data_IF_764117045123
#
_entry.id   IF_764117045123
#
_cell.length_a   1.000
_cell.length_b   1.000
_cell.length_c   1.000
_cell.angle_alpha   90.00
_cell.angle_beta   90.00
_cell.angle_gamma   90.00
#
_symmetry.space_group_name_H-M   'P 1'
#
loop_
_entity.id
_entity.type
_entity.pdbx_description
1 polymer ?
#
# COMPACT_ATOMS: atom_id res chain seq x y z
N UNK A 1 -3.90 4.05 0.07
CA UNK A 1 -3.58 4.70 -0.49
C UNK A 1 -3.65 6.43 -0.61
N UNK A 2 -4.93 6.89 -0.10
CA UNK A 2 -4.63 8.38 -0.14
C UNK A 2 -5.09 8.71 1.77
N UNK A 3 -4.06 9.00 2.00
CA UNK A 3 -3.72 9.75 3.58
C UNK A 3 -3.11 11.59 3.10
N UNK A 4 -2.40 11.27 1.85
CA UNK A 4 -1.74 13.20 1.40
C UNK A 4 -2.91 13.79 1.63
N UNK A 5 -4.12 13.31 1.30
CA UNK A 5 -5.28 14.80 1.22
C UNK A 5 -5.48 14.96 2.02
N UNK A 6 -5.64 14.98 3.76
CA UNK A 6 -5.93 15.53 4.78
C UNK A 6 -5.24 17.01 4.66
N UNK A 7 -6.48 17.63 4.31
CA UNK A 7 -7.06 19.34 4.89
C UNK A 7 -6.56 20.48 4.82
N UNK A 8 -5.01 20.46 4.89
CA UNK A 8 -4.31 21.87 5.80
C UNK A 8 -3.37 22.36 4.33
N UNK A 9 -3.81 21.67 3.34
CA UNK A 9 -2.82 22.68 2.26
C UNK A 9 -3.80 22.65 0.64
N UNK A 10 -4.72 22.47 0.55
CA UNK A 10 -5.90 21.91 -0.67
C UNK A 10 -5.23 23.24 -1.93
N UNK A 11 -5.26 24.77 -1.31
CA UNK A 11 -5.27 25.85 -2.02
C UNK A 11 -3.86 25.73 -2.98
N UNK A 12 -2.69 25.49 -1.85
CA UNK A 12 -1.49 25.48 -3.03
C UNK A 12 -1.20 24.25 -3.96
N UNK A 13 -1.46 22.97 -3.40
CA UNK A 13 -1.99 21.57 -3.99
C UNK A 13 -2.68 22.11 -5.16
N UNK A 14 -3.99 22.07 -5.00
CA UNK A 14 -4.44 22.83 -6.35
C UNK A 14 -3.65 23.44 -7.59
N UNK A 15 -3.07 24.66 -7.17
CA UNK A 15 -2.42 25.45 -7.46
C UNK A 15 -1.11 24.80 -8.41
N UNK A 16 -0.32 24.06 -7.75
CA UNK A 16 0.57 23.09 -8.31
C UNK A 16 0.18 21.93 -9.18
N UNK A 17 -0.82 21.83 -8.82
CA UNK A 17 -1.63 20.65 -9.65
C UNK A 17 -2.29 21.20 -10.75
N UNK A 18 -2.51 22.32 -11.19
CA UNK A 18 -3.28 22.75 -12.30
C UNK A 18 -1.63 22.46 -13.76
N UNK A 19 -0.66 22.89 -12.91
CA UNK A 19 0.59 22.92 -14.12
C UNK A 19 0.95 21.75 -14.38
N UNK A 20 1.05 20.53 -13.43
CA UNK A 20 1.27 18.89 -13.45
C UNK A 20 0.49 18.71 -14.25
N UNK A 21 -0.59 18.85 -14.30
CA UNK A 21 -2.06 18.71 -15.23
C UNK A 21 -2.51 18.85 -16.32
N UNK A 22 -1.66 19.95 -16.68
CA UNK A 22 -1.26 20.44 -17.93
C UNK A 22 -0.06 20.00 -18.61
N UNK A 23 1.15 19.82 -17.94
CA UNK A 23 2.19 19.12 -18.12
C UNK A 23 1.84 17.80 -18.90
N UNK A 24 0.76 17.14 -17.92
CA UNK A 24 0.59 15.76 -18.14
C UNK A 24 -0.21 15.56 -19.42
N UNK A 25 -1.37 16.10 -19.32
CA UNK A 25 -2.34 15.96 -20.83
C UNK A 25 -1.39 16.46 -21.91
N UNK A 26 -0.58 17.23 -21.63
CA UNK A 26 0.30 17.48 -23.08
C UNK A 26 1.48 16.53 -23.78
N UNK A 27 1.82 15.41 -22.17
CA UNK A 27 2.53 13.80 -22.80
C UNK A 27 1.40 12.97 -23.37
N UNK A 28 0.37 12.82 -22.93
CA UNK A 28 -0.67 11.97 -23.02
C UNK A 28 -1.39 12.35 -24.79
N UNK A 29 -1.44 13.52 -25.19
CA UNK A 29 -1.52 13.87 -26.64
C UNK A 29 -0.61 13.48 -27.67
N UNK A 30 1.00 13.65 -27.58
CA UNK A 30 1.89 13.23 -28.07
C UNK A 30 1.72 11.58 -28.75
N UNK A 31 1.83 12.02 -29.73
CA UNK A 31 1.30 10.59 -30.88
C UNK A 31 2.16 8.95 -30.20
N UNK A 32 3.61 9.22 -29.55
CA UNK A 32 4.12 8.32 -28.86
C UNK A 32 3.34 7.42 -27.78
N UNK A 33 2.85 8.53 -27.27
CA UNK A 33 2.52 8.30 -25.60
C UNK A 33 0.59 7.69 -25.30
N UNK A 34 -0.07 7.62 -26.27
CA UNK A 34 -0.98 7.85 -26.51
C UNK A 34 -1.48 5.98 -26.16
N UNK A 35 -0.57 5.35 -26.79
CA UNK A 35 -0.98 4.02 -25.89
C UNK A 35 -0.27 3.27 -24.98
N UNK A 36 0.54 4.50 -24.41
CA UNK A 36 0.69 3.91 -22.91
C UNK A 36 0.35 4.22 -21.59
N UNK A 37 -0.26 2.77 -21.43
CA UNK A 37 -1.67 3.02 -19.93
C UNK A 37 -0.43 3.40 -18.47
N UNK A 38 0.18 2.69 -18.43
CA UNK A 38 1.07 3.28 -17.57
C UNK A 38 0.69 4.94 -17.39
N UNK A 39 1.13 5.87 -18.27
CA UNK A 39 0.63 7.26 -18.51
C UNK A 39 -0.76 7.98 -18.25
N UNK A 40 -1.22 7.03 -18.68
CA UNK A 40 -3.34 7.11 -18.61
C UNK A 40 -3.20 6.52 -17.15
N UNK A 41 -2.79 5.32 -16.47
CA UNK A 41 -2.86 5.78 -14.99
C UNK A 41 -2.27 6.97 -14.19
N UNK A 42 -1.34 7.10 -14.24
CA UNK A 42 -0.46 8.50 -13.80
C UNK A 42 -1.53 9.58 -13.78
N UNK A 43 -1.93 10.09 -14.98
CA UNK A 43 -3.08 10.69 -15.50
C UNK A 43 -4.06 10.54 -14.66
N UNK A 44 -4.95 9.69 -14.66
CA UNK A 44 -6.18 9.41 -13.80
C UNK A 44 -5.89 9.26 -12.63
N UNK A 45 -4.92 9.11 -11.59
CA UNK A 45 -4.34 9.15 -10.38
C UNK A 45 -4.17 10.93 -10.08
N UNK A 46 -3.45 11.55 -11.23
CA UNK A 46 -3.59 12.58 -10.37
C UNK A 46 -4.41 13.54 -10.25
N UNK A 47 -5.41 13.49 -11.73
CA UNK A 47 -7.26 14.01 -11.28
C UNK A 47 -7.30 13.95 -10.09
N UNK A 48 -7.44 12.34 -9.90
CA UNK A 48 -8.00 12.29 -8.36
C UNK A 48 -7.38 12.36 -7.41
N UNK A 49 -6.32 12.86 -7.29
CA UNK A 49 -5.22 13.41 -6.34
C UNK A 49 -5.76 14.74 -6.02
N UNK A 50 -6.11 15.67 -7.44
CA UNK A 50 -6.82 16.89 -7.33
C UNK A 50 -8.11 16.91 -6.55
N UNK A 51 -8.53 16.17 -6.41
CA UNK A 51 -10.50 16.02 -6.27
C UNK A 51 -11.27 16.17 -7.62
N UNK A 52 -10.61 15.93 -8.94
CA UNK A 52 -11.85 15.87 -10.41
C UNK A 52 -12.29 14.48 -9.78
N UNK A 53 -13.02 13.88 -9.21
CA UNK A 53 -13.18 12.44 -9.26
C UNK A 53 -13.79 12.21 -10.78
N UNK A 54 -14.83 12.95 -10.83
CA UNK A 54 -15.39 12.37 -12.24
C UNK A 54 -14.73 12.62 -13.48
N UNK A 55 -13.62 13.72 -13.24
CA UNK A 55 -12.63 13.74 -14.26
C UNK A 55 -11.80 12.65 -14.65
N UNK A 56 -11.15 12.32 -13.15
CA UNK A 56 -10.79 11.15 -13.27
C UNK A 56 -11.51 9.58 -13.42
N UNK A 57 -12.53 9.41 -13.10
CA UNK A 57 -13.25 8.55 -13.53
C UNK A 57 -13.33 8.28 -15.45
N UNK A 58 -13.21 9.63 -15.83
CA UNK A 58 -13.42 9.31 -17.62
C UNK A 58 -12.06 9.22 -18.11
N UNK A 59 -11.10 9.79 -17.11
CA UNK A 59 -9.88 9.23 -17.75
C UNK A 59 -9.59 7.68 -17.66
N UNK A 60 -9.83 7.48 -16.76
CA UNK A 60 -9.75 5.71 -16.40
C UNK A 60 -10.60 4.78 -17.46
N UNK A 61 -12.07 5.29 -17.05
CA UNK A 61 -12.96 4.64 -18.45
C UNK A 61 -12.41 4.87 -19.84
N UNK A 62 -12.07 6.09 -20.16
CA UNK A 62 -11.34 6.18 -21.85
C UNK A 62 -9.97 5.12 -21.67
N UNK A 63 -9.03 4.73 -20.61
CA UNK A 63 -7.72 4.27 -20.70
C UNK A 63 -8.53 2.79 -20.93
N UNK A 64 -9.46 2.01 -19.80
CA UNK A 64 -9.42 0.87 -20.35
C UNK A 64 -10.48 0.62 -21.69
N UNK A 65 -11.05 1.62 -22.33
CA UNK A 65 -11.96 1.15 -23.42
C UNK A 65 -10.80 0.95 -24.63
N UNK A 66 -9.87 1.72 -24.54
CA UNK A 66 -8.44 1.88 -25.49
C UNK A 66 -7.59 0.69 -25.07
N UNK A 67 -7.94 0.03 -23.87
CA UNK A 67 -6.22 -1.00 -23.64
C UNK A 67 -7.16 -2.23 -24.14
N UNK A 68 -7.74 -2.06 -24.81
CA UNK A 68 -8.49 -3.89 -25.58
C UNK A 68 -8.78 -4.92 -24.98
N UNK A 69 -8.71 -6.07 -25.02
CA UNK A 69 -9.61 -7.17 -24.47
C UNK A 69 -7.90 -8.27 -23.80
N UNK A 70 -7.21 -7.47 -23.31
CA UNK A 70 -6.15 -8.87 -22.44
C UNK A 70 -6.46 -8.91 -21.27
N UNK A 71 -7.78 -8.39 -20.56
CA UNK A 71 -8.04 -8.85 -19.27
C UNK A 71 -7.05 -9.06 -18.30
N UNK A 72 -6.82 -10.18 -17.66
CA UNK A 72 -5.70 -10.83 -16.72
C UNK A 72 -4.99 -10.91 -17.01
N UNK A 73 -4.61 -10.98 -18.31
CA UNK A 73 -3.33 -11.88 -18.60
C UNK A 73 -2.65 -10.49 -19.17
N UNK A 74 -3.25 -9.03 -18.97
CA UNK A 74 -2.14 -7.62 -19.14
C UNK A 74 -1.97 -7.15 -17.89
N UNK A 75 -0.42 -7.46 -17.13
CA UNK A 75 -0.23 -6.92 -16.24
C UNK A 75 -0.83 -5.40 -16.37
N UNK A 76 -0.24 -4.22 -17.18
CA UNK A 76 -0.49 -3.26 -17.24
C UNK A 76 -2.57 -2.70 -16.68
N UNK A 77 -3.41 -3.85 -17.29
CA UNK A 77 -4.88 -3.35 -17.84
C UNK A 77 -5.24 -4.12 -16.20
N UNK A 78 -4.65 -5.22 -15.22
CA UNK A 78 -5.15 -5.80 -13.89
C UNK A 78 -4.36 -4.14 -13.15
N UNK A 79 -2.98 -3.71 -13.40
CA UNK A 79 -2.69 -2.84 -12.63
C UNK A 79 -3.46 -1.47 -12.08
N UNK A 80 -4.14 -1.32 -13.91
CA UNK A 80 -4.96 -0.11 -14.28
C UNK A 80 -6.53 -0.09 -12.98
N UNK A 81 -6.96 -1.35 -13.51
CA UNK A 81 -8.44 -1.52 -13.11
C UNK A 81 -7.85 -1.64 -11.56
N UNK A 82 -7.05 -2.44 -10.63
CA UNK A 82 -6.84 -2.40 -9.52
C UNK A 82 -6.66 -1.02 -9.06
N UNK A 83 -5.90 -0.18 -9.44
CA UNK A 83 -5.60 1.46 -9.24
C UNK A 83 -7.49 1.67 -8.76
N UNK A 84 -7.79 1.93 -10.35
CA UNK A 84 -9.17 2.42 -10.50
C UNK A 84 -10.17 2.29 -9.12
N UNK A 85 -10.68 0.57 -9.29
CA UNK A 85 -11.33 0.59 -7.81
C UNK A 85 -10.78 0.53 -6.58
N UNK A 86 -9.45 0.57 -6.42
CA UNK A 86 -9.00 0.99 -4.77
C UNK A 86 -9.30 2.16 -4.63
N UNK A 87 -9.30 3.14 -6.13
CA UNK A 87 -9.93 4.45 -5.28
C UNK A 87 -11.29 4.36 -5.20
N UNK A 88 -11.71 3.76 -5.88
CA UNK A 88 -13.71 4.06 -5.61
C UNK A 88 -13.89 3.58 -4.35
N UNK A 89 -13.10 2.19 -3.68
CA UNK A 89 -13.42 1.91 -2.68
C UNK A 89 -13.07 2.71 -1.70
N UNK A 90 -11.86 3.32 -1.92
CA UNK A 90 -11.53 4.70 -1.02
C UNK A 90 -12.99 5.64 -0.38
N UNK A 91 -13.78 5.75 -1.21
CA UNK A 91 -14.88 6.93 -1.30
C UNK A 91 -15.77 5.75 -0.53
N UNK A 92 -15.77 4.36 -0.05
CA UNK A 92 -17.05 3.96 0.23
C UNK A 92 -17.03 4.98 1.97
N UNK A 93 -17.87 5.11 2.79
CA UNK A 93 -18.24 5.30 3.79
C UNK A 93 -18.62 3.63 4.69
N UNK A 94 -19.32 3.05 4.27
CA UNK A 94 -19.52 1.11 4.54
C UNK A 94 -19.39 0.03 3.60
N UNK A 95 -20.06 -0.83 3.89
CA UNK A 95 -19.65 -1.74 2.64
C UNK A 95 -20.73 -2.51 2.41
N UNK A 96 -22.18 -1.52 3.02
CA UNK A 96 -23.57 -1.38 2.63
C UNK A 96 -23.67 -1.29 0.86
N UNK A 97 -24.36 -2.15 0.20
CA UNK A 97 -24.42 -1.96 -1.23
C UNK A 97 -22.89 -1.92 -2.09
N UNK A 98 -21.95 -2.21 -1.04
CA UNK A 98 -20.98 -2.61 -2.24
C UNK A 98 -20.77 -3.42 -3.31
N UNK A 99 -21.58 -4.12 -3.39
CA UNK A 99 -22.20 -5.63 -4.77
C UNK A 99 -22.17 -4.50 -5.85
N UNK A 100 -23.04 -3.41 -5.52
CA UNK A 100 -23.88 -2.65 -6.60
C UNK A 100 -22.39 -1.97 -7.02
N UNK A 101 -20.97 -1.44 -6.35
CA UNK A 101 -20.54 -0.52 -6.70
C UNK A 101 -19.74 -0.49 -7.82
N UNK A 102 -18.98 0.96 -8.40
CA UNK A 102 -17.96 0.61 -9.30
C UNK A 102 -17.09 -0.26 -9.52
N UNK A 103 -16.81 -0.44 -7.95
CA UNK A 103 -15.21 -1.08 -7.84
C UNK A 103 -15.91 -2.55 -8.28
N UNK A 104 -16.83 -3.33 -7.89
CA UNK A 104 -16.98 -4.68 -8.46
C UNK A 104 -17.43 -4.71 -9.93
N UNK A 105 -17.90 -3.70 -10.69
CA UNK A 105 -18.21 -3.67 -12.08
C UNK A 105 -16.95 -3.56 -12.35
N UNK A 106 -15.84 -2.55 -12.22
CA UNK A 106 -14.38 -2.66 -13.05
C UNK A 106 -13.57 -4.18 -12.81
N UNK A 107 -13.86 -4.64 -11.58
CA UNK A 107 -13.53 -5.94 -11.55
C UNK A 107 -13.82 -6.93 -11.97
N UNK A 108 -15.22 -6.97 -12.17
CA UNK A 108 -16.08 -8.35 -12.79
C UNK A 108 -15.16 -8.06 -14.46
N UNK A 109 -15.87 -6.80 -15.26
CA UNK A 109 -15.35 -6.29 -16.43
C UNK A 109 -14.50 -6.84 -16.98
N UNK A 110 -12.69 -6.81 -16.57
CA UNK A 110 -12.04 -7.33 -15.99
C UNK A 110 -11.38 -8.70 -16.50
N UNK A 111 -12.66 -9.22 -16.07
CA UNK A 111 -12.76 -11.00 -16.20
C UNK A 111 -13.04 -11.23 -17.67
N UNK A 112 -14.15 -10.63 -18.18
CA UNK A 112 -15.06 -10.91 -19.01
C UNK A 112 -14.48 -11.20 -20.51
N UNK A 113 -13.01 -10.60 -20.79
CA UNK A 113 -12.28 -10.44 -21.89
C UNK A 113 -12.58 -9.73 -23.44
N UNK A 114 -14.18 -8.94 -22.85
CA UNK A 114 -14.61 -8.21 -23.99
C UNK A 114 -14.33 -6.86 -23.82
N UNK A 115 -14.55 -5.88 -24.87
CA UNK A 115 -14.60 -4.45 -24.86
C UNK A 115 -15.10 -4.11 -23.08
N UNK A 116 -14.61 -2.91 -22.29
CA UNK A 116 -15.03 -2.53 -21.39
C UNK A 116 -16.08 -1.05 -21.62
N UNK A 117 -16.83 -1.43 -20.67
CA UNK A 117 -18.15 -0.71 -21.20
C UNK A 117 -17.97 -0.21 -19.13
N UNK A 118 -18.23 1.42 -19.62
CA UNK A 118 -18.59 2.25 -18.06
C UNK A 118 -19.62 1.69 -17.35
N UNK A 119 -19.23 2.20 -16.14
CA UNK A 119 -20.07 1.34 -15.09
C UNK A 119 -21.94 2.74 -15.09
N UNK A 120 -22.89 1.69 -15.29
CA UNK A 120 -24.02 2.21 -15.40
C UNK A 120 -25.06 1.70 -14.16
N UNK A 121 -24.48 1.54 -12.93
CA UNK A 121 -25.46 1.35 -12.05
C UNK A 121 -25.46 0.19 -11.57
N UNK A 122 -25.57 -1.00 -12.28
CA UNK A 122 -25.86 -2.28 -11.58
C UNK A 122 -24.83 -3.33 -12.17
N UNK A 123 -24.75 -3.98 -11.61
CA UNK A 123 -23.76 -5.45 -11.71
C UNK A 123 -24.64 -6.72 -11.51
N UNK A 124 -24.78 -7.49 -12.33
CA UNK A 124 -25.17 -8.77 -12.47
C UNK A 124 -24.95 -9.51 -11.63
N UNK A 125 -25.34 -10.54 -10.63
CA UNK A 125 -24.54 -11.45 -9.96
C UNK A 125 -24.29 -12.77 -10.67
N UNK A 126 -24.60 -12.76 -11.47
CA UNK A 126 -24.09 -14.05 -12.78
C UNK A 126 -22.91 -13.65 -12.79
N UNK A 127 -22.35 -12.29 -13.34
CA UNK A 127 -21.14 -12.16 -13.80
C UNK A 127 -20.19 -11.79 -13.08
N UNK A 128 -20.88 -11.50 -11.32
CA UNK A 128 -19.61 -11.79 -10.37
C UNK A 128 -19.46 -13.03 -10.12
N UNK A 129 -20.23 -14.23 -10.11
CA UNK A 129 -20.15 -15.59 -10.28
C UNK A 129 -19.02 -16.27 -11.16
N UNK A 130 -19.24 -15.74 -12.08
CA UNK A 130 -17.99 -16.11 -13.25
C UNK A 130 -16.86 -15.55 -13.12
N UNK A 131 -16.90 -14.06 -12.73
CA UNK A 131 -16.04 -13.29 -12.36
C UNK A 131 -14.55 -14.32 -11.50
N UNK A 132 -15.46 -14.60 -10.17
CA UNK A 132 -15.04 -15.35 -9.44
C UNK A 132 -13.98 -16.34 -9.93
N UNK A 133 -14.76 -17.25 -10.44
CA UNK A 133 -14.24 -18.80 -11.44
C UNK A 133 -12.72 -18.52 -12.08
N UNK A 134 -12.91 -17.15 -12.54
CA UNK A 134 -12.13 -16.52 -13.76
C UNK A 134 -10.83 -16.21 -12.75
N UNK A 135 -11.17 -15.35 -12.13
CA UNK A 135 -9.92 -15.03 -11.03
C UNK A 135 -8.99 -16.32 -10.39
N UNK A 136 -10.21 -17.50 -10.07
CA UNK A 136 -9.47 -18.39 -9.31
C UNK A 136 -8.62 -19.16 -10.31
N UNK A 137 -8.95 -19.39 -11.36
CA UNK A 137 -8.31 -20.12 -12.13
C UNK A 137 -7.41 -19.46 -12.68
N UNK A 138 -7.38 -18.38 -12.73
CA UNK A 138 -6.11 -17.25 -13.32
C UNK A 138 -5.23 -17.20 -12.29
N UNK A 139 -5.58 -17.15 -11.25
CA UNK A 139 -4.25 -17.47 -9.67
C UNK A 139 -3.81 -18.95 -9.68
N UNK A 140 -4.43 -19.94 -9.93
CA UNK A 140 -4.02 -21.54 -10.04
C UNK A 140 -3.14 -21.57 -11.08
N UNK A 141 -3.24 -21.00 -12.45
CA UNK A 141 -2.48 -21.01 -12.95
C UNK A 141 -1.46 -20.66 -13.16
N UNK A 142 -1.55 -19.59 -12.85
CA UNK A 142 -0.39 -18.61 -12.45
C UNK A 142 0.91 -19.47 -11.13
N UNK A 143 0.11 -19.82 -10.61
CA UNK A 143 0.69 -20.39 -9.06
C UNK A 143 1.39 -22.01 -9.72
N UNK A 144 0.69 -22.29 -10.45
CA UNK A 144 1.05 -23.99 -10.98
C UNK A 144 2.38 -24.11 -11.98
N UNK A 145 2.84 -22.49 -13.17
CA UNK A 145 3.74 -22.59 -13.52
C UNK A 145 4.66 -22.71 -12.70
N UNK A 146 5.63 -23.44 -12.97
CA UNK A 146 7.26 -23.60 -12.66
C UNK A 146 7.74 -22.57 -13.90
N UNK A 147 8.89 -21.80 -12.87
CA UNK A 147 9.21 -20.67 -13.41
C UNK A 147 10.45 -21.51 -14.84
N UNK A 148 10.39 -21.32 -16.09
CA UNK A 148 11.20 -21.43 -16.81
C UNK A 148 11.50 -20.63 -17.71
N UNK A 149 12.95 -20.25 -17.72
CA UNK A 149 13.80 -18.86 -18.04
C UNK A 149 13.67 -17.60 -17.68
N UNK A 150 14.68 -16.74 -17.91
CA UNK A 150 15.18 -15.68 -16.55
C UNK A 150 14.88 -14.44 -17.57
N UNK A 151 14.53 -14.46 -19.00
CA UNK A 151 14.23 -13.38 -19.45
C UNK A 151 13.04 -12.10 -19.45
N UNK A 152 11.97 -13.00 -18.95
CA UNK A 152 10.65 -12.54 -18.71
C UNK A 152 9.74 -12.02 -17.40
N UNK A 153 10.48 -12.25 -16.33
CA UNK A 153 10.10 -12.33 -14.82
C UNK A 153 9.86 -11.02 -14.21
N UNK A 154 10.05 -10.05 -14.72
CA UNK A 154 9.98 -8.78 -14.18
C UNK A 154 8.19 -8.16 -14.62
N UNK A 155 8.19 -8.70 -15.74
CA UNK A 155 6.46 -8.26 -16.66
C UNK A 155 5.57 -9.35 -15.76
N UNK A 156 6.22 -10.79 -14.98
CA UNK A 156 5.65 -11.94 -14.77
C UNK A 156 4.91 -11.48 -13.09
N UNK A 157 6.18 -10.59 -12.83
CA UNK A 157 5.83 -10.59 -10.99
C UNK A 157 4.98 -9.43 -10.80
N UNK A 158 4.94 -8.18 -12.00
CA UNK A 158 3.89 -7.32 -11.61
C UNK A 158 2.51 -7.62 -11.81
N UNK A 159 2.40 -8.62 -12.73
CA UNK A 159 0.91 -9.51 -13.34
C UNK A 159 0.44 -9.84 -11.76
N UNK A 160 1.41 -11.15 -11.32
CA UNK A 160 0.95 -11.43 -10.26
C UNK A 160 0.41 -10.59 -9.02
N UNK A 161 1.49 -9.77 -9.10
CA UNK A 161 0.93 -8.58 -7.46
C UNK A 161 -0.41 -7.65 -8.41
N UNK A 162 -0.65 -7.58 -8.87
CA UNK A 162 -2.11 -6.96 -10.02
C UNK A 162 -3.42 -8.00 -10.12
N UNK A 163 -3.12 -8.81 -10.17
CA UNK A 163 -4.23 -9.98 -10.18
C UNK A 163 -4.85 -10.47 -9.01
N UNK A 164 -3.59 -10.49 -7.68
CA UNK A 164 -3.99 -10.99 -5.89
C UNK A 164 -4.80 -9.65 -5.82
N UNK A 165 -4.06 -8.62 -6.09
CA UNK A 165 -4.71 -7.07 -5.84
C UNK A 165 -6.00 -6.95 -6.22
N UNK A 166 -6.26 -7.59 -7.90
CA UNK A 166 -7.56 -7.31 -8.13
C UNK A 166 -8.72 -8.39 -7.62
N UNK A 167 -8.10 -9.73 -7.69
CA UNK A 167 -8.63 -10.64 -6.97
C UNK A 167 -9.09 -10.74 -5.50
N UNK A 168 -8.17 -10.42 -4.72
CA UNK A 168 -8.61 -10.04 -2.96
C UNK A 168 -9.51 -8.67 -2.68
N UNK A 169 -9.29 -8.08 -3.79
CA UNK A 169 -10.32 -6.50 -3.68
C UNK A 169 -11.57 -7.08 -3.96
N UNK A 170 -11.79 -7.91 -5.12
CA UNK A 170 -13.18 -8.23 -5.81
C UNK A 170 -13.38 -9.43 -4.41
N UNK A 171 -12.55 -10.37 -3.67
CA UNK A 171 -13.21 -11.37 -2.91
C UNK A 171 -14.03 -10.60 -1.96
N UNK A 172 -13.06 -9.30 -1.52
CA UNK A 172 -13.49 -8.21 -0.13
C UNK A 172 -14.89 -7.79 -0.64
N UNK A 173 -15.36 -6.86 -1.59
CA UNK A 173 -16.51 -6.68 -1.74
C UNK A 173 -17.33 -7.66 -2.03
N UNK A 174 -17.35 -8.57 -2.41
CA UNK A 174 -18.39 -9.08 -2.69
C UNK A 174 -18.92 -10.62 -1.52
N UNK A 175 -17.74 -10.80 -1.12
CA UNK A 175 -17.64 -12.15 0.29
C UNK A 175 -17.23 -11.40 1.52
N UNK A 176 -16.44 -10.67 1.58
CA UNK A 176 -16.15 -10.10 2.96
C UNK A 176 -14.14 -10.13 3.26
N UNK A 177 -13.78 -10.04 4.48
CA UNK A 177 -12.74 -9.80 4.59
C UNK A 177 -12.09 -10.97 4.73
N UNK A 178 -12.75 -11.71 5.17
CA UNK A 178 -11.37 -13.18 5.70
C UNK A 178 -11.32 -13.71 4.19
N UNK A 179 -12.47 -13.96 3.40
CA UNK A 179 -12.35 -14.37 2.08
C UNK A 179 -10.78 -13.59 1.16
N UNK A 180 -10.47 -12.34 1.84
CA UNK A 180 -9.58 -11.30 1.16
C UNK A 180 -8.37 -11.99 1.74
N UNK A 181 -8.25 -12.21 2.74
CA UNK A 181 -7.05 -12.11 3.31
C UNK A 181 -6.48 -13.97 3.16
N UNK A 182 -7.58 -14.48 2.85
CA UNK A 182 -7.20 -16.10 2.36
C UNK A 182 -6.39 -16.08 1.06
N UNK A 183 -6.97 -15.17 0.43
CA UNK A 183 -6.44 -14.80 -1.44
C UNK A 183 -4.91 -14.12 -1.05
N UNK A 184 -4.31 -13.24 -0.06
CA UNK A 184 -3.17 -13.20 0.11
C UNK A 184 -2.20 -14.01 0.87
N UNK A 185 -2.74 -14.70 1.58
CA UNK A 185 -1.98 -15.92 2.58
C UNK A 185 -1.85 -16.99 1.37
N UNK A 186 -2.79 -17.57 0.83
CA UNK A 186 -2.49 -18.19 -0.32
C UNK A 186 -1.39 -18.11 -1.14
N UNK A 187 -1.26 -16.79 -2.05
CA UNK A 187 -0.42 -16.16 -2.65
C UNK A 187 1.11 -15.97 -1.98
N UNK A 188 0.81 -15.52 -0.61
CA UNK A 188 2.40 -15.37 -0.02
C UNK A 188 2.89 -16.63 0.48
N UNK A 189 2.37 -17.85 0.61
CA UNK A 189 2.87 -18.82 0.99
C UNK A 189 3.68 -19.57 -0.14
N UNK A 190 2.84 -19.34 -1.19
CA UNK A 190 3.84 -19.86 -2.31
C UNK A 190 4.78 -19.24 -3.08
N UNK A 191 4.65 -18.48 -2.69
CA UNK A 191 6.03 -17.38 -3.25
C UNK A 191 7.08 -17.61 -2.35
N UNK A 192 6.93 -18.10 -1.26
CA UNK A 192 7.82 -18.46 -0.21
C UNK A 192 8.17 -19.39 -0.49
N UNK A 193 7.52 -20.93 -1.11
CA UNK A 193 7.51 -21.93 -1.40
C UNK A 193 8.55 -22.29 -2.74
N UNK A 194 8.07 -21.18 -3.31
CA UNK A 194 9.00 -20.68 -4.98
C UNK A 194 10.68 -20.42 -4.55
N UNK A 195 10.75 -19.74 -3.62
CA UNK A 195 12.35 -19.13 -3.12
C UNK A 195 12.45 -20.03 -2.16
N UNK A 196 12.55 -20.60 -1.78
CA UNK A 196 13.08 -21.65 -0.78
C UNK A 196 13.51 -22.99 -1.93
N UNK A 197 12.87 -23.10 -2.50
CA UNK A 197 13.41 -24.91 -3.61
C UNK A 197 14.70 -24.11 -4.03
N UNK A 198 14.73 -23.16 -4.91
CA UNK A 198 16.19 -22.95 -5.48
C UNK A 198 17.38 -22.15 -4.95
N UNK A 199 17.33 -22.04 -3.07
CA UNK A 199 18.50 -21.81 -2.37
C UNK A 199 19.38 -23.24 -2.28
N UNK A 200 18.76 -24.38 -2.60
CA UNK A 200 19.08 -25.77 -2.60
C UNK A 200 20.12 -26.56 -3.18
N UNK A 201 20.26 -25.96 -4.65
CA UNK A 201 20.90 -26.41 -5.50
C UNK A 201 21.79 -25.81 -6.49
N UNK A 202 22.22 -24.53 -6.31
CA UNK A 202 23.58 -23.99 -6.74
C UNK A 202 24.00 -23.11 -6.40
N UNK A 203 25.31 -23.11 -5.44
CA UNK A 203 26.09 -22.58 -4.58
C UNK A 203 27.01 -21.76 -6.27
N UNK A 204 26.36 -20.62 -6.83
CA UNK A 204 27.35 -19.41 -7.48
C UNK A 204 26.36 -18.22 -7.89
N UNK A 205 26.83 -17.06 -7.65
CA UNK A 205 26.01 -15.91 -8.54
C UNK A 205 24.89 -15.23 -8.41
N UNK A 206 23.90 -15.62 -7.55
CA UNK A 206 22.82 -15.45 -7.18
C UNK A 206 22.40 -14.02 -8.27
N UNK A 207 21.80 -14.11 -9.32
CA UNK A 207 20.61 -13.33 -10.26
C UNK A 207 20.09 -12.66 -9.45
N UNK A 208 19.66 -11.31 -9.27
CA UNK A 208 19.00 -10.84 -8.00
C UNK A 208 17.24 -11.26 -8.54
N UNK A 209 16.77 -12.33 -7.68
CA UNK A 209 15.15 -13.14 -7.73
C UNK A 209 14.61 -11.26 -7.42
N UNK A 210 13.27 -11.82 -7.97
CA UNK A 210 12.44 -10.16 -7.86
C UNK A 210 11.29 -11.03 -6.86
N UNK A 211 11.22 -12.40 -6.60
CA UNK A 211 10.30 -12.72 -6.07
C UNK A 211 9.96 -11.89 -3.92
N UNK A 212 11.24 -11.49 -3.69
CA UNK A 212 11.45 -10.50 -2.37
C UNK A 212 10.62 -9.43 -2.80
N UNK A 213 10.51 -8.86 -4.07
CA UNK A 213 9.81 -7.44 -4.01
C UNK A 213 8.25 -7.82 -4.69
N UNK A 214 8.15 -9.00 -4.79
CA UNK A 214 6.26 -9.46 -4.87
C UNK A 214 5.94 -9.56 -4.20
N UNK A 215 6.92 -10.29 -3.03
CA UNK A 215 5.74 -10.44 -1.85
C UNK A 215 5.77 -9.12 -0.77
N UNK A 216 6.82 -8.27 -0.50
CA UNK A 216 6.67 -6.97 0.15
C UNK A 216 5.65 -6.50 -0.78
N UNK A 217 5.05 -6.59 -2.10
CA UNK A 217 3.89 -5.75 -2.89
C UNK A 217 2.77 -6.49 -2.50
N UNK A 218 2.54 -7.40 -2.19
CA UNK A 218 1.17 -8.31 -1.83
C UNK A 218 0.97 -7.96 -0.43
N UNK A 219 1.92 -8.16 0.34
CA UNK A 219 2.30 -7.65 1.71
C UNK A 219 1.50 -6.38 2.23
N UNK A 220 1.88 -5.68 1.79
CA UNK A 220 1.46 -4.05 1.64
C UNK A 220 0.24 -3.74 1.01
N UNK A 221 -0.48 -4.49 0.09
CA UNK A 221 -1.60 -4.82 -0.17
C UNK A 221 -2.73 -5.49 1.16
N UNK A 222 -2.40 -6.21 1.56
CA UNK A 222 -3.24 -7.02 2.74
C UNK A 222 -2.96 -5.97 3.54
N UNK A 223 -1.89 -5.62 4.12
CA UNK A 223 -2.23 -4.59 5.53
C UNK A 223 -2.51 -3.48 5.25
N UNK A 224 -2.55 -2.98 3.85
CA UNK A 224 -3.51 -1.87 3.49
C UNK A 224 -4.58 -1.87 3.71
N UNK A 225 -5.33 -3.08 3.38
CA UNK A 225 -6.69 -3.63 3.05
C UNK A 225 -7.36 -3.35 4.82
N UNK A 226 -6.54 -4.42 5.15
CA UNK A 226 -6.70 -4.52 7.27
C UNK A 226 -7.20 -3.08 7.71
N UNK A 227 -6.25 -2.16 7.08
CA UNK A 227 -6.36 -1.04 7.66
C UNK A 227 -7.45 -0.38 7.08
N UNK A 228 -8.19 0.04 5.77
CA UNK A 228 -9.21 0.19 5.01
C UNK A 228 -10.55 -0.38 6.17
N UNK A 229 -10.31 -1.16 6.17
CA UNK A 229 -11.19 -2.35 7.05
C UNK A 229 -11.73 -1.66 8.13
N UNK A 230 -11.27 -1.54 8.92
CA UNK A 230 -10.73 -0.93 10.04
C UNK A 230 -11.41 0.36 9.89
N UNK A 231 -11.29 1.56 9.51
CA UNK A 231 -11.66 2.55 9.25
C UNK A 231 -13.17 2.59 9.14
N UNK A 232 -13.70 1.60 8.40
CA UNK A 232 -15.13 1.44 7.55
C UNK A 232 -16.19 0.36 8.39
N UNK A 233 -15.24 -0.22 9.39
CA UNK A 233 -16.30 -1.21 9.96
C UNK A 233 -15.59 -1.32 11.31
N UNK A 234 -16.76 -2.29 12.14
CA UNK A 234 -16.35 -2.06 13.58
C UNK A 234 -15.08 -4.22 13.45
N UNK A 235 -13.79 -4.03 13.45
CA UNK A 235 -12.96 -5.03 13.44
C UNK A 235 -11.77 -4.84 14.60
N UNK A 236 -11.32 -5.94 14.98
CA UNK A 236 -10.04 -5.97 15.81
C UNK A 236 -9.37 -5.50 15.76
N UNK A 237 -8.41 -5.00 16.45
CA UNK A 237 -6.79 -4.52 16.28
C UNK A 237 -5.94 -5.54 15.67
N UNK A 238 -5.54 -6.62 16.77
CA UNK A 238 -4.66 -7.43 16.39
C UNK A 238 -4.30 -8.17 15.13
N UNK A 239 -5.27 -8.63 14.13
CA UNK A 239 -4.99 -9.07 12.77
C UNK A 239 -4.28 -7.72 12.08
N UNK A 240 -4.15 -6.60 12.38
CA UNK A 240 -3.93 -5.70 11.14
C UNK A 240 -2.26 -5.53 11.83
N UNK A 241 -2.09 -5.42 13.57
CA UNK A 241 -1.14 -5.58 14.13
C UNK A 241 -0.10 -6.36 14.04
N UNK A 242 -0.38 -7.94 13.80
CA UNK A 242 0.24 -9.02 13.46
C UNK A 242 0.96 -8.69 12.27
N UNK A 243 -0.01 -9.06 11.17
CA UNK A 243 0.14 -8.23 9.61
C UNK A 243 1.15 -7.53 9.57
N UNK A 244 1.32 -6.39 10.61
CA UNK A 244 2.35 -5.06 10.04
C UNK A 244 3.69 -5.47 10.94
N UNK A 245 3.65 -6.48 12.22
CA UNK A 245 4.98 -6.51 12.99
C UNK A 245 5.37 -7.46 11.98
N UNK A 246 4.65 -8.78 11.55
CA UNK A 246 5.31 -9.57 10.69
C UNK A 246 6.07 -9.34 9.47
N UNK A 247 5.40 -8.44 8.59
CA UNK A 247 5.90 -7.79 7.60
C UNK A 247 6.88 -6.72 7.54
N UNK A 248 7.21 -6.51 9.05
CA UNK A 248 8.44 -5.69 9.03
C UNK A 248 9.58 -6.08 9.89
N UNK A 249 9.46 -7.09 10.02
CA UNK A 249 10.60 -8.62 10.41
C UNK A 249 11.10 -8.68 9.25
N UNK A 250 9.98 -8.86 8.25
CA UNK A 250 10.67 -9.30 6.75
C UNK A 250 11.48 -7.86 6.30
N UNK A 251 10.39 -6.68 5.97
CA UNK A 251 10.38 -5.59 5.30
C UNK A 251 11.47 -4.41 5.94
N UNK A 252 12.25 -4.61 6.47
CA UNK A 252 12.52 -3.76 7.47
C UNK A 252 12.87 -2.22 6.62
N UNK A 253 13.14 -2.14 5.47
CA UNK A 253 13.32 -0.77 4.76
C UNK A 253 11.93 -0.50 3.83
N UNK A 254 10.69 -0.99 4.12
CA UNK A 254 9.84 -0.48 3.85
C UNK A 254 8.58 0.65 4.63
N UNK A 255 8.99 1.72 3.77
CA UNK A 255 8.53 2.73 4.47
C UNK A 255 7.31 2.81 4.71
N UNK A 256 6.30 2.34 3.69
CA UNK A 256 4.36 2.47 3.89
C UNK A 256 4.66 1.52 4.61
N UNK A 257 5.07 0.57 5.00
CA UNK A 257 4.31 -0.32 5.92
C UNK A 257 4.85 0.33 7.64
N UNK A 258 5.98 1.15 7.83
CA UNK A 258 6.45 2.09 8.68
C UNK A 258 5.16 2.79 9.23
N UNK A 259 4.98 3.73 8.27
CA UNK A 259 4.15 4.76 8.01
C UNK A 259 2.42 4.20 9.05
N UNK A 260 2.03 3.00 8.36
CA UNK A 260 0.80 2.58 8.54
C UNK A 260 1.52 1.79 10.33
N UNK A 261 2.02 1.73 10.72
CA UNK A 261 2.51 1.01 11.66
C UNK A 261 2.49 2.25 13.05
N UNK A 262 3.12 3.21 12.64
CA UNK A 262 2.95 4.32 13.68
C UNK A 262 1.46 5.21 13.56
N UNK A 263 1.07 5.02 12.46
CA UNK A 263 -0.72 5.36 12.70
C UNK A 263 -1.53 4.42 13.38
N UNK A 264 -1.44 3.10 13.62
CA UNK A 264 -1.80 2.31 14.16
C UNK A 264 -1.20 2.43 15.80
N UNK A 265 -0.14 2.58 16.07
CA UNK A 265 0.48 2.10 17.11
C UNK A 265 0.12 3.83 17.92
N UNK A 266 -0.26 5.01 17.51
CA UNK A 266 -0.74 6.54 18.06
C UNK A 266 -1.89 6.10 18.40
N UNK A 267 -2.82 5.12 18.16
CA UNK A 267 -4.11 5.01 18.59
C UNK A 267 -4.35 4.24 19.60
N UNK A 268 -2.86 3.58 20.56
CA UNK A 268 -2.70 2.19 21.11
C UNK A 268 -1.74 2.89 22.77
N UNK A 269 -2.24 2.24 23.95
CA UNK A 269 -1.53 2.87 25.01
C UNK A 269 -0.24 2.20 25.53
N UNK A 270 0.31 1.59 24.61
CA UNK A 270 1.40 0.72 24.34
C UNK A 270 2.73 0.62 23.65
N UNK A 271 3.17 2.09 24.30
CA UNK A 271 4.23 2.77 24.14
C UNK A 271 5.62 1.98 24.92
N UNK A 272 5.64 1.12 25.41
CA UNK A 272 6.58 -0.02 25.77
C UNK A 272 6.80 -1.61 24.36
N UNK A 273 5.62 -1.96 24.13
CA UNK A 273 5.71 -2.72 23.16
C UNK A 273 6.31 -2.75 21.93
N UNK A 274 5.56 -1.18 21.83
CA UNK A 274 6.47 -0.80 20.42
C UNK A 274 7.76 -0.47 20.64
N UNK A 275 8.19 0.24 21.85
CA UNK A 275 9.81 0.42 21.77
C UNK A 275 10.50 -0.99 22.06
N UNK A 276 10.27 -2.21 22.55
CA UNK A 276 10.60 -3.53 22.11
C UNK A 276 10.90 -3.98 20.89
N UNK A 277 9.75 -3.33 20.43
CA UNK A 277 9.66 -3.98 18.70
C UNK A 277 10.34 -3.14 18.03
N UNK A 278 10.51 -1.48 18.03
CA UNK A 278 11.82 -1.04 17.39
C UNK A 278 13.32 -1.49 17.56
N UNK A 279 13.44 -1.73 19.04
CA UNK A 279 14.73 -2.07 19.73
C UNK A 279 15.13 -3.43 19.12
N UNK A 280 13.91 -4.65 18.53
CA UNK A 280 13.59 -6.29 18.01
C UNK A 280 14.52 -5.88 16.62
N UNK A 281 13.86 -5.00 15.54
CA UNK A 281 14.01 -4.81 14.59
C UNK A 281 15.55 -4.35 14.49
N UNK A 282 15.71 -2.85 14.83
CA UNK A 282 16.57 -1.95 15.21
C UNK A 282 18.27 -3.32 15.22
N UNK A 283 18.23 -4.14 15.72
CA UNK A 283 19.42 -5.83 15.95
C UNK A 283 19.23 -5.69 15.04
N UNK A 284 18.47 -6.55 13.68
CA UNK A 284 18.12 -7.81 13.23
C UNK A 284 18.58 -6.95 11.66
N UNK A 285 18.55 -5.77 11.47
CA UNK A 285 18.88 -5.13 10.34
C UNK A 285 19.80 -3.78 10.05
N UNK A 286 20.36 -3.24 8.82
CA UNK A 286 21.14 -2.29 8.84
C UNK A 286 20.58 -1.53 8.01
N UNK A 287 19.22 -1.09 8.08
CA UNK A 287 18.31 -0.48 7.59
C UNK A 287 18.39 0.77 8.08
N UNK A 288 17.95 2.28 7.41
CA UNK A 288 17.74 3.81 8.40
C UNK A 288 16.36 3.69 8.87
N UNK A 289 15.38 3.12 8.39
CA UNK A 289 14.11 2.91 8.48
C UNK A 289 13.58 2.84 9.88
N UNK A 290 13.63 1.95 10.39
CA UNK A 290 13.63 1.39 11.66
C UNK A 290 13.91 2.50 12.34
N UNK A 291 15.30 3.22 12.81
CA UNK A 291 16.06 4.07 13.65
C UNK A 291 14.89 5.33 13.48
N UNK A 292 14.52 5.89 12.07
CA UNK A 292 13.91 7.30 11.80
C UNK A 292 12.48 7.02 11.89
N UNK A 293 11.62 5.72 12.30
CA UNK A 293 10.33 5.49 12.26
C UNK A 293 10.38 5.48 14.21
N UNK A 294 11.05 5.15 14.33
CA UNK A 294 11.42 5.36 16.06
C UNK A 294 11.54 6.71 16.34
N UNK A 295 12.56 7.52 15.81
CA UNK A 295 12.77 8.72 16.13
C UNK A 295 11.50 9.57 16.37
N UNK A 296 10.64 9.25 14.92
CA UNK A 296 9.31 9.79 14.82
C UNK A 296 8.45 9.70 15.25
N UNK A 297 8.07 7.97 16.36
CA UNK A 297 7.00 7.68 17.05
C UNK A 297 7.24 8.26 18.66
N UNK A 298 8.49 8.39 18.85
CA UNK A 298 8.99 9.45 19.99
C UNK A 298 8.19 10.80 20.34
N UNK A 299 8.86 11.44 19.12
CA UNK A 299 8.84 12.48 18.75
C UNK A 299 7.39 13.13 18.64
N UNK A 300 6.59 12.46 18.00
CA UNK A 300 4.80 12.46 18.13
C UNK A 300 4.70 12.36 19.45
N UNK A 301 4.89 11.36 20.27
CA UNK A 301 4.76 11.00 21.77
C UNK A 301 4.96 12.29 22.61
N UNK A 302 6.35 12.80 22.47
CA UNK A 302 6.61 13.98 23.18
C UNK A 302 5.68 15.14 22.96
N UNK A 303 5.27 15.45 21.74
CA UNK A 303 4.49 16.35 21.00
C UNK A 303 3.07 16.17 21.88
N UNK A 304 2.69 15.37 22.05
CA UNK A 304 1.25 14.94 22.61
C UNK A 304 1.07 14.89 23.80
N UNK A 305 2.06 14.85 24.98
CA UNK A 305 2.07 15.33 26.34
C UNK A 305 2.10 15.82 26.32
N UNK A 306 3.39 17.24 25.71
CA UNK A 306 3.45 18.55 25.77
C UNK A 306 2.20 19.39 25.95
N UNK A 307 1.28 18.70 24.87
CA UNK A 307 -0.01 19.58 24.21
C UNK A 307 -1.19 19.09 25.62
N UNK A 308 -1.16 18.38 25.90
CA UNK A 308 -2.06 17.76 26.78
C UNK A 308 -1.51 18.67 28.11
N UNK A 309 -0.13 18.91 28.32
CA UNK A 309 0.48 19.70 29.35
C UNK A 309 0.26 20.87 29.63
N UNK A 310 -0.09 21.77 28.19
CA UNK A 310 -0.41 22.86 27.98
C UNK A 310 -1.70 23.30 27.88
N UNK A 311 -2.94 22.53 27.85
CA UNK A 311 -3.84 22.65 28.16
C UNK A 311 -4.28 23.28 29.36
N UNK A 312 -4.32 24.35 29.71
CA UNK A 312 -4.83 25.03 31.18
C UNK A 312 -6.79 24.41 31.41
N UNK A 313 -6.69 23.08 31.91
CA UNK A 313 -7.78 23.16 32.58
C UNK A 313 -7.74 22.00 33.37
N UNK A 314 -8.28 22.76 34.67
CA UNK A 314 -7.93 21.65 35.90
C UNK A 314 -8.84 20.26 35.82
N UNK A 315 -8.66 19.52 35.07
CA UNK A 315 -8.74 18.05 35.04
C UNK A 315 -7.73 17.37 34.53
N UNK A 316 -7.07 17.14 35.55
CA UNK A 316 -6.19 15.70 35.85
C UNK A 316 -6.73 14.99 34.80
N UNK A 317 -5.84 14.47 33.82
CA UNK A 317 -5.96 13.57 32.92
C UNK A 317 -4.54 12.46 33.10
N UNK A 318 -5.14 11.25 34.13
CA UNK A 318 -4.20 10.29 34.48
C UNK A 318 -3.20 9.80 33.05
N UNK A 319 -2.67 11.06 32.85
CA UNK A 319 -1.19 10.41 31.89
C UNK A 319 -0.35 10.54 32.83
N UNK A 320 0.32 9.04 32.88
CA UNK A 320 1.67 8.93 33.77
C UNK A 320 2.74 10.29 32.89
N UNK A 321 3.23 10.83 33.55
CA UNK A 321 4.56 11.59 33.57
C UNK A 321 5.30 10.98 32.68
N UNK A 322 5.53 10.78 31.24
CA UNK A 322 6.92 10.30 31.05
C UNK A 322 8.03 10.90 30.85
N UNK A 323 8.63 10.95 32.09
CA UNK A 323 9.56 11.67 32.52
C UNK A 323 10.52 10.95 31.26
N UNK A 324 11.51 11.90 30.59
CA UNK A 324 13.05 11.33 29.95
C UNK A 324 12.45 11.11 28.87
N UNK A 325 11.37 11.87 27.88
CA UNK A 325 11.14 11.38 26.39
C UNK A 325 12.35 12.70 25.61
N UNK A 326 12.83 13.25 26.32
CA UNK A 326 13.80 13.94 25.31
C UNK A 326 15.31 13.22 25.51
N UNK A 327 15.40 12.66 26.69
CA UNK A 327 16.92 12.03 26.71
C UNK A 327 16.81 10.60 25.74
N UNK A 328 15.67 10.02 25.83
CA UNK A 328 14.96 8.76 24.76
C UNK A 328 15.45 8.57 23.31
N UNK A 329 15.00 10.04 22.51
CA UNK A 329 14.74 10.79 21.49
C UNK A 329 16.59 11.31 21.01
N UNK A 330 17.10 12.02 22.32
CA UNK A 330 18.65 12.02 21.76
C UNK A 330 18.96 10.68 21.99
N UNK A 331 19.06 9.51 22.39
CA UNK A 331 19.74 7.95 22.53
C UNK A 331 19.17 7.66 21.39
N UNK A 332 18.10 7.64 20.88
CA UNK A 332 17.74 6.59 19.53
C UNK A 332 18.38 7.53 18.27
N UNK A 333 18.94 9.03 18.75
CA UNK A 333 19.35 9.60 17.45
C UNK A 333 21.24 9.54 17.47
N UNK A 334 21.77 8.96 18.82
CA UNK A 334 22.98 8.68 19.18
C UNK A 334 23.44 7.69 18.64
N UNK A 335 22.79 6.81 18.83
CA UNK A 335 22.65 5.00 18.28
C UNK A 335 21.92 4.74 16.79
N UNK A 336 21.15 5.78 16.29
CA UNK A 336 20.63 5.89 14.39
C UNK A 336 22.47 6.70 13.92
N UNK A 337 22.40 7.48 14.68
CA UNK A 337 23.84 7.78 14.06
C UNK A 337 25.58 7.39 14.04
N UNK A 338 24.86 6.60 14.77
CA UNK A 338 26.38 5.35 15.42
C UNK A 338 26.02 4.01 14.50
N UNK A 339 25.40 3.94 13.71
CA UNK A 339 25.18 2.66 12.55
C UNK A 339 25.68 3.20 11.49
N UNK A 340 26.56 1.90 10.65
CA UNK A 340 26.78 2.20 9.43
C UNK A 340 26.02 3.44 9.02
N UNK A 341 25.07 2.87 8.05
CA UNK A 341 24.18 3.70 7.71
C UNK A 341 23.87 4.94 8.09
N UNK A 342 23.79 5.26 9.02
CA UNK A 342 23.64 6.50 9.62
C UNK A 342 25.04 7.60 9.76
N UNK A 343 26.33 6.87 9.86
CA UNK A 343 27.00 7.82 10.00
C UNK A 343 26.91 8.32 8.52
N UNK A 344 26.60 7.94 7.46
CA UNK A 344 26.82 8.64 6.40
C UNK A 344 25.52 9.38 5.38
N UNK A 345 24.51 9.69 6.66
CA UNK A 345 23.28 10.29 6.26
C UNK A 345 23.21 11.50 6.32
N UNK A 346 23.30 12.55 5.76
CA UNK A 346 23.42 13.76 6.13
C UNK A 346 22.06 14.70 6.62
N UNK A 347 21.03 13.77 5.89
CA UNK A 347 19.13 14.10 6.74
C UNK A 347 18.89 13.72 7.80
N UNK A 348 19.88 12.54 8.20
CA UNK A 348 19.96 11.82 9.79
C UNK A 348 20.82 13.22 11.13
N UNK A 349 21.70 13.58 10.66
CA UNK A 349 22.31 14.86 11.42
C UNK A 349 21.66 15.71 11.03
N UNK A 350 21.16 16.50 10.27
CA UNK A 350 20.34 17.48 9.78
C UNK A 350 19.46 17.54 11.09
N UNK A 351 18.48 16.61 11.18
CA UNK A 351 17.50 15.98 11.66
C UNK A 351 17.90 16.37 13.65
N UNK A 352 18.88 15.42 13.59
CA UNK A 352 19.52 15.37 15.09
C UNK A 352 19.76 17.16 15.92
N UNK A 353 20.47 17.62 14.78
CA UNK A 353 21.29 18.90 15.26
C UNK A 353 19.72 19.37 15.33
N UNK A 354 18.78 19.66 14.38
CA UNK A 354 17.70 20.74 14.37
C UNK A 354 17.07 20.05 16.07
N UNK A 355 16.87 19.11 16.79
CA UNK A 355 16.45 18.16 17.88
C UNK A 355 17.48 18.96 18.82
N UNK A 356 18.22 19.25 18.75
CA UNK A 356 19.49 19.43 19.79
C UNK A 356 19.09 21.26 20.01
N UNK A 357 18.93 22.33 19.06
CA UNK A 357 18.83 23.44 18.80
C UNK A 357 17.09 23.72 19.40
#
# INVERSE_FOLDING_TARGET
VIQCLQVKKKKKLKAQGRKSKKLAKNFLKAPDNRNNLCLWKLYAYLEWLLGNTDDARKVFDTALCTAGTGGLKSAQLCSLSLLYAQLEVELLESLEGALISRAVHILTKLTENGPYVPYSGQVLSVNVLKARKTYEHALQDYLSKIPVSDQDQVSDTDQLVSLVGCYALFQYLTVGIDAAVLIYTQASEKLEASGSQECENTGENFGILHFPAALEAVTLLHTNLLRFHMKISVYPLNPLREALTEALKRYPSNQSLWRSYIHVQRKSHSASKARRFFDSVTRSTNSLEPWLFAIQAEQMRKKLTEKVQRADVGEIHCTIPETGLTNRIVALFEHAVQSENGTHCPLLWRMYLNFMV
#
